data_IF_143187441345
#
_entry.id   IF_143187441345
#
_cell.length_a   1.000
_cell.length_b   1.000
_cell.length_c   1.000
_cell.angle_alpha   90.00
_cell.angle_beta   90.00
_cell.angle_gamma   90.00
#
_symmetry.space_group_name_H-M   'P 1'
#
loop_
_entity.id
_entity.type
_entity.pdbx_description
1 polymer ?
#
# COMPACT_ATOMS: atom_id res chain seq x y z
N UNK A 1 -17.85 16.64 -7.31
CA UNK A 1 -16.32 16.31 -7.71
C UNK A 1 -15.61 16.67 -6.62
N UNK A 2 -15.74 18.35 -5.77
CA UNK A 2 -14.65 17.93 -4.45
C UNK A 2 -14.87 16.93 -3.32
N UNK A 3 -15.64 16.27 -3.27
CA UNK A 3 -16.15 15.23 -2.47
C UNK A 3 -15.13 13.83 -2.69
N UNK A 4 -15.01 13.99 -4.28
CA UNK A 4 -14.36 12.55 -4.81
C UNK A 4 -12.86 13.03 -4.69
N UNK A 5 -12.28 14.36 -5.06
CA UNK A 5 -11.00 14.88 -4.45
C UNK A 5 -10.73 14.26 -2.89
N UNK A 6 -11.61 14.94 -2.43
CA UNK A 6 -11.51 14.84 -0.68
C UNK A 6 -11.62 13.16 -0.62
N UNK A 7 -11.70 12.35 -0.67
CA UNK A 7 -11.70 11.05 -0.78
C UNK A 7 -10.72 10.71 -0.98
N UNK A 8 -10.49 10.21 -2.20
CA UNK A 8 -9.21 10.24 -2.88
C UNK A 8 -7.77 10.48 -2.05
N UNK A 9 -8.04 11.87 -1.53
CA UNK A 9 -6.55 12.50 -0.98
C UNK A 9 -6.55 11.83 0.22
N UNK A 10 -8.14 11.91 1.21
CA UNK A 10 -7.81 11.46 2.66
C UNK A 10 -7.57 10.16 3.14
N UNK A 11 -8.27 9.22 2.22
CA UNK A 11 -8.09 7.99 2.12
C UNK A 11 -6.77 7.59 1.50
N UNK A 12 -6.02 8.42 0.29
CA UNK A 12 -4.46 7.94 0.47
C UNK A 12 -3.77 8.03 1.38
N UNK A 13 -4.26 9.11 2.37
CA UNK A 13 -3.29 9.52 3.65
C UNK A 13 -3.17 7.99 4.48
N UNK A 14 -4.60 7.68 4.64
CA UNK A 14 -5.52 6.91 5.58
C UNK A 14 -3.94 5.77 5.32
N UNK A 15 -4.24 5.27 4.00
CA UNK A 15 -3.24 4.03 3.54
C UNK A 15 -1.79 3.94 3.96
N UNK A 16 -1.42 5.26 3.54
CA UNK A 16 -0.37 5.33 4.18
C UNK A 16 0.11 5.06 5.38
N UNK A 17 -0.51 5.59 6.43
CA UNK A 17 -0.53 5.36 7.70
C UNK A 17 -0.75 4.05 8.20
N UNK A 18 -1.48 3.12 7.20
CA UNK A 18 -1.58 2.08 7.25
C UNK A 18 -0.77 0.65 6.82
N UNK A 19 -0.33 1.45 5.86
CA UNK A 19 1.40 0.17 5.34
C UNK A 19 2.03 0.97 6.39
N UNK A 20 1.91 1.81 6.90
CA UNK A 20 3.45 2.36 7.66
C UNK A 20 3.74 1.65 9.24
N UNK A 21 2.12 1.59 9.22
CA UNK A 21 1.82 0.59 10.99
C UNK A 21 2.35 -1.00 10.66
N UNK A 22 1.55 -1.59 9.67
CA UNK A 22 2.07 -2.60 9.31
C UNK A 22 3.45 -2.66 8.91
N UNK A 23 3.74 -1.68 8.26
CA UNK A 23 5.68 -1.95 8.15
C UNK A 23 5.94 -2.02 9.45
N UNK A 24 5.75 -1.29 10.52
CA UNK A 24 6.25 -1.45 11.39
C UNK A 24 6.02 -2.84 12.27
N UNK A 25 4.92 -3.30 12.41
CA UNK A 25 4.72 -4.60 12.93
C UNK A 25 4.98 -5.75 12.33
N UNK A 26 5.44 -5.35 10.66
CA UNK A 26 5.77 -7.14 9.92
C UNK A 26 7.60 -6.71 10.39
N UNK A 27 7.72 -6.05 10.71
CA UNK A 27 9.55 -5.76 10.92
C UNK A 27 9.67 -6.18 12.65
N UNK A 28 8.70 -5.73 13.47
CA UNK A 28 9.11 -6.38 14.79
C UNK A 28 8.92 -7.86 14.90
N UNK A 29 8.09 -8.63 14.45
CA UNK A 29 8.12 -9.84 13.46
C UNK A 29 9.25 -10.76 12.89
N UNK A 30 9.36 -9.69 11.89
CA UNK A 30 10.57 -10.12 11.40
C UNK A 30 12.37 -10.54 12.30
N UNK A 31 12.16 -9.04 13.02
CA UNK A 31 13.48 -8.90 14.08
C UNK A 31 13.38 -9.73 15.19
N UNK A 32 12.31 -10.52 15.52
CA UNK A 32 12.10 -11.28 16.53
C UNK A 32 12.39 -12.91 16.31
N UNK A 33 12.40 -13.09 14.67
CA UNK A 33 12.30 -14.23 13.93
C UNK A 33 11.32 -15.14 13.84
N UNK A 34 9.90 -14.64 13.95
CA UNK A 34 8.52 -15.30 14.14
C UNK A 34 7.61 -15.00 12.51
N UNK A 35 6.89 -15.99 12.55
CA UNK A 35 6.03 -15.55 12.02
C UNK A 35 5.12 -14.64 11.86
N UNK A 36 4.44 -13.98 10.63
CA UNK A 36 3.27 -13.36 10.84
C UNK A 36 2.61 -13.93 10.98
N UNK A 37 1.50 -13.20 12.08
CA UNK A 37 0.45 -13.70 12.80
C UNK A 37 -1.01 -13.47 11.46
N UNK A 38 -1.90 -14.64 11.98
CA UNK A 38 -3.47 -14.50 11.14
C UNK A 38 -4.01 -13.02 11.34
N UNK A 39 -3.17 -12.23 11.75
CA UNK A 39 -4.41 -10.99 12.32
C UNK A 39 -3.14 -9.80 11.36
N UNK A 40 -1.74 -10.19 11.14
CA UNK A 40 -1.13 -9.66 10.53
C UNK A 40 -1.28 -9.93 8.96
N UNK A 41 -1.84 -10.96 8.65
CA UNK A 41 -2.11 -11.58 7.15
C UNK A 41 -3.65 -10.80 6.60
N UNK A 42 -4.44 -10.83 7.15
CA UNK A 42 -5.65 -10.24 7.60
C UNK A 42 -5.61 -8.82 7.04
N UNK A 43 -4.98 -7.87 7.87
CA UNK A 43 -4.29 -6.47 7.69
C UNK A 43 -4.11 -6.56 6.60
N UNK A 44 -3.07 -7.23 5.99
CA UNK A 44 -2.35 -7.15 4.85
C UNK A 44 -2.95 -7.44 3.47
N UNK A 45 -4.00 -8.27 4.20
CA UNK A 45 -4.61 -8.82 2.51
C UNK A 45 -6.19 -7.23 2.28
N UNK A 46 -6.19 -7.08 3.36
CA UNK A 46 -7.41 -5.85 3.71
C UNK A 46 -6.50 -4.67 3.15
N UNK A 47 -5.37 -4.22 3.36
CA UNK A 47 -4.09 -2.98 2.49
C UNK A 47 -4.46 -3.25 1.27
N UNK A 48 -4.59 -4.49 0.33
CA UNK A 48 -4.41 -4.75 -0.72
C UNK A 48 -5.60 -4.17 -1.35
N UNK A 49 -6.75 -4.70 -0.82
CA UNK A 49 -8.07 -4.61 -0.80
C UNK A 49 -8.15 -2.89 -1.40
N UNK A 50 -8.08 -2.38 0.20
CA UNK A 50 -7.95 -0.76 0.24
C UNK A 50 -7.49 -0.12 -0.87
N UNK A 51 -6.31 -0.50 -0.69
CA UNK A 51 -5.48 0.01 -2.06
C UNK A 51 -5.96 -0.07 -3.68
N UNK A 52 -6.78 -1.19 -4.17
CA UNK A 52 -7.26 -1.04 -4.97
C UNK A 52 -8.69 -0.46 -5.00
N UNK A 53 -9.39 -0.12 -4.48
CA UNK A 53 -10.28 0.74 -4.37
C UNK A 53 -10.00 2.43 -4.05
N UNK A 54 -8.21 2.32 -3.80
CA UNK A 54 -7.76 4.36 -3.52
C UNK A 54 -7.40 3.98 -5.43
N UNK A 55 -7.05 3.22 -6.09
CA UNK A 55 -6.34 3.23 -7.37
C UNK A 55 -7.94 3.46 -8.18
N UNK A 56 -9.16 2.83 -8.04
CA UNK A 56 -10.52 3.22 -8.40
C UNK A 56 -10.90 4.78 -8.52
N UNK A 57 -10.66 5.20 -7.41
CA UNK A 57 -11.04 6.59 -6.92
C UNK A 57 -9.99 7.69 -8.11
N UNK A 58 -8.69 7.15 -7.72
CA UNK A 58 -7.55 7.62 -8.81
C UNK A 58 -8.08 7.60 -10.39
N UNK A 59 -8.55 6.28 -10.74
CA UNK A 59 -8.79 6.60 -12.07
C UNK A 59 -10.41 7.14 -12.10
N UNK A 60 -11.43 7.01 -11.74
CA UNK A 60 -12.56 7.95 -11.39
C UNK A 60 -11.68 9.53 -11.42
N UNK A 61 -10.98 9.75 -10.99
CA UNK A 61 -10.62 11.34 -11.03
C UNK A 61 -9.92 11.97 -12.00
N UNK A 62 -9.39 10.95 -12.75
CA UNK A 62 -9.07 11.45 -14.07
C UNK A 62 -10.35 11.75 -15.39
N UNK A 63 -11.30 11.47 -14.92
CA UNK A 63 -12.39 12.11 -16.12
C UNK A 63 -12.39 13.26 -15.76
N UNK A 64 -11.87 14.09 -14.56
CA UNK A 64 -12.23 15.58 -14.31
C UNK A 64 -10.95 16.18 -14.03
N UNK A 65 -9.73 15.76 -13.73
CA UNK A 65 -8.23 16.38 -13.70
C UNK A 65 -7.62 15.61 -14.13
N UNK A 66 -6.87 16.19 -14.54
CA UNK A 66 -5.64 15.19 -15.13
C UNK A 66 -4.15 15.57 -14.18
N UNK A 67 -3.46 14.86 -13.79
CA UNK A 67 -2.24 14.46 -13.03
C UNK A 67 -1.47 15.56 -13.50
N UNK A 68 -0.78 16.09 -12.83
CA UNK A 68 0.21 17.35 -12.92
C UNK A 68 1.72 16.70 -13.48
N UNK A 69 2.36 15.12 -12.48
CA UNK A 69 3.13 13.88 -12.82
C UNK A 69 2.22 13.15 -13.10
N UNK A 70 2.73 12.42 -14.20
CA UNK A 70 2.43 10.87 -14.64
C UNK A 70 3.28 10.22 -14.09
N UNK A 71 4.37 10.15 -13.02
CA UNK A 71 5.07 9.70 -11.44
C UNK A 71 3.67 9.27 -10.81
N UNK A 72 2.87 10.37 -10.56
CA UNK A 72 1.84 9.83 -9.52
C UNK A 72 0.84 8.67 -9.48
N UNK A 73 0.58 8.62 -11.21
CA UNK A 73 0.29 7.42 -11.56
C UNK A 73 0.62 5.85 -11.73
N UNK A 74 2.15 6.18 -12.01
CA UNK A 74 2.82 5.08 -12.15
C UNK A 74 3.04 4.44 -10.44
N UNK A 75 2.91 5.34 -9.37
CA UNK A 75 3.20 4.96 -7.89
C UNK A 75 1.92 3.85 -7.30
N UNK A 76 1.11 4.61 -8.05
CA UNK A 76 -0.61 4.07 -7.59
C UNK A 76 -0.48 2.90 -8.67
N UNK A 77 -0.66 2.68 -9.40
CA UNK A 77 -0.16 1.32 -10.33
C UNK A 77 0.81 0.26 -9.63
N UNK A 78 1.56 0.67 -9.46
CA UNK A 78 3.00 0.07 -8.66
C UNK A 78 2.22 -0.68 -7.26
N UNK A 79 1.42 0.25 -6.38
CA UNK A 79 1.33 -0.30 -5.53
C UNK A 79 0.22 -1.61 -5.99
N UNK A 80 -0.85 -1.51 -6.80
CA UNK A 80 -1.79 -2.34 -6.66
C UNK A 80 -1.43 -3.31 -7.05
N UNK A 81 -0.28 -3.63 -7.99
CA UNK A 81 0.40 -4.80 -8.44
C UNK A 81 1.46 -5.54 -7.30
N UNK A 82 2.35 -4.67 -6.81
CA UNK A 82 3.26 -4.93 -6.16
C UNK A 82 2.65 -5.49 -4.60
N UNK A 83 1.44 -4.91 -3.96
CA UNK A 83 1.05 -5.79 -2.55
C UNK A 83 0.85 -7.64 -2.97
N UNK A 84 -0.34 -7.02 -4.19
CA UNK A 84 -0.71 -9.27 -3.99
C UNK A 84 0.68 -9.52 -4.18
N UNK A 85 1.22 -8.99 -5.06
CA UNK A 85 2.58 -9.98 -5.83
C UNK A 85 3.08 -10.44 -5.07
N UNK A 86 3.75 -9.35 -4.20
CA UNK A 86 4.39 -9.94 -2.52
C UNK A 86 3.93 -10.83 -2.00
N UNK A 87 2.72 -10.79 -1.48
CA UNK A 87 1.61 -11.37 -0.85
C UNK A 87 1.64 -12.89 -1.42
N UNK A 88 1.48 -13.34 -2.15
CA UNK A 88 1.76 -14.76 -3.15
C UNK A 88 3.06 -15.33 -2.72
N UNK A 89 4.21 -14.29 -3.16
CA UNK A 89 5.63 -14.58 -3.25
C UNK A 89 6.22 -15.28 -1.92
N UNK A 90 5.93 -14.70 -1.13
CA UNK A 90 6.19 -14.33 0.38
C UNK A 90 5.65 -15.59 0.89
N UNK A 91 4.17 -16.24 1.20
CA UNK A 91 4.05 -17.05 1.30
C UNK A 91 4.14 -18.76 1.15
N UNK A 92 5.19 -18.71 0.29
CA UNK A 92 5.96 -20.36 -0.32
C UNK A 92 7.43 -20.26 0.81
N UNK A 93 7.52 -19.73 1.57
CA UNK A 93 9.13 -19.56 2.01
C UNK A 93 8.48 -19.72 3.68
N UNK A 94 10.11 -19.32 4.23
CA UNK A 94 10.15 -19.89 6.04
C UNK A 94 9.60 -18.53 6.43
N UNK A 95 8.79 -18.95 7.45
CA UNK A 95 8.51 -17.79 8.45
C UNK A 95 9.39 -16.20 8.45
N UNK A 96 10.29 -16.41 8.97
CA UNK A 96 10.87 -15.46 9.24
C UNK A 96 11.25 -14.44 7.61
N UNK A 97 11.41 -15.32 6.78
CA UNK A 97 11.39 -14.86 5.06
C UNK A 97 10.03 -14.27 4.56
N UNK A 98 8.62 -14.58 4.83
CA UNK A 98 7.76 -14.13 5.08
C UNK A 98 7.08 -12.80 5.88
N UNK A 99 8.02 -12.56 7.06
CA UNK A 99 7.86 -11.54 7.59
C UNK A 99 8.85 -10.30 7.52
N UNK A 100 9.69 -10.68 6.48
CA UNK A 100 11.06 -9.86 5.91
C UNK A 100 10.22 -9.22 4.67
N UNK A 101 9.51 -10.10 3.84
CA UNK A 101 9.28 -9.56 2.57
C UNK A 101 7.86 -8.60 2.66
N UNK A 102 6.76 -9.44 3.87
CA UNK A 102 5.58 -8.55 3.54
C UNK A 102 6.13 -7.29 4.52
N UNK A 103 6.72 -6.99 5.80
CA UNK A 103 7.47 -6.02 6.25
C UNK A 103 7.63 -4.76 5.15
N UNK A 104 8.57 -5.79 4.30
CA UNK A 104 9.38 -4.90 3.43
C UNK A 104 8.06 -4.32 2.23
N UNK A 105 7.27 -4.68 2.02
CA UNK A 105 6.53 -4.30 1.13
C UNK A 105 5.38 -3.34 1.69
N UNK A 106 5.20 -3.13 2.82
CA UNK A 106 4.14 -2.13 4.04
C UNK A 106 5.07 -0.67 3.29
N UNK A 107 6.35 -1.12 4.03
CA UNK A 107 7.61 0.37 3.77
C UNK A 107 7.63 0.61 2.41
N UNK A 108 7.79 0.15 1.49
CA UNK A 108 8.08 0.35 0.29
C UNK A 108 6.53 1.33 -0.61
N UNK A 109 5.89 0.62 -0.19
CA UNK A 109 4.42 1.23 -0.50
C UNK A 109 3.73 2.18 0.31
N UNK A 110 4.44 2.28 1.71
CA UNK A 110 4.26 3.56 2.63
C UNK A 110 5.10 4.76 1.59
N UNK A 111 6.22 4.53 1.33
CA UNK A 111 6.71 5.43 0.32
C UNK A 111 6.16 5.71 -0.57
N UNK A 112 5.46 4.72 -1.18
CA UNK A 112 5.16 4.95 -2.68
C UNK A 112 3.69 5.82 -2.91
N UNK A 113 3.17 5.87 -1.59
CA UNK A 113 1.97 6.66 -0.96
C UNK A 113 2.64 8.05 -0.77
N UNK A 114 3.55 8.05 -0.17
CA UNK A 114 4.02 9.37 0.43
C UNK A 114 4.31 10.35 -0.94
N UNK A 115 5.01 9.76 -1.72
CA UNK A 115 6.09 10.13 -3.52
C UNK A 115 4.23 10.62 -4.11
N UNK A 116 3.43 9.72 -3.82
CA UNK A 116 2.47 9.68 -5.33
C UNK A 116 1.44 11.20 -4.60
N UNK A 117 1.49 11.83 -3.43
CA UNK A 117 0.91 12.59 -2.67
C UNK A 117 1.43 13.85 -2.84
N UNK A 118 3.16 13.45 -2.92
CA UNK A 118 3.81 14.77 -3.24
C UNK A 118 3.83 15.28 -4.64
N UNK A 119 3.67 14.57 -5.39
CA UNK A 119 3.46 14.59 -7.15
C UNK A 119 2.51 14.52 -7.75
N UNK A 120 1.36 14.56 -6.80
CA UNK A 120 -0.14 14.34 -6.78
C UNK A 120 -0.65 15.59 -7.21
N UNK A 121 0.11 16.87 -7.14
CA UNK A 121 -0.39 18.23 -6.67
C UNK A 121 -0.29 19.27 -7.96
#
# INVERSE_FOLDING_TARGET
MALLALLHNRFGIALLVFAALLGAWGSIQFFRGRAVSGGFRSSYLLMIGLTAVQGLLGLASLTTFRPHELLHVVYGAFAILFLPSVYFYAGRGAPAREAAFLAAACWVVAIAFGRGILTGA
#
